data_IF_736944325301
#
_entry.id   IF_736944325301
#
_cell.length_a   1.000
_cell.length_b   1.000
_cell.length_c   1.000
_cell.angle_alpha   90.00
_cell.angle_beta   90.00
_cell.angle_gamma   90.00
#
_symmetry.space_group_name_H-M   'P 1'
#
loop_
_entity.id
_entity.type
_entity.pdbx_description
1 polymer ?
#
# COMPACT_ATOMS: atom_id res chain seq x y z
N UNK A 1 -4.11 1.84 5.62
CA UNK A 1 -5.36 1.67 5.61
C UNK A 1 -6.21 2.97 5.38
N UNK A 2 -6.86 3.90 4.79
CA UNK A 2 -7.45 4.52 4.71
C UNK A 2 -9.22 4.95 5.42
N UNK A 3 -9.62 4.88 6.00
CA UNK A 3 -10.64 4.63 6.58
C UNK A 3 -11.89 5.99 5.96
N UNK A 4 -12.71 5.30 5.32
CA UNK A 4 -13.46 5.49 3.51
C UNK A 4 -14.66 6.11 4.77
N UNK A 5 -14.84 5.74 5.84
CA UNK A 5 -16.35 5.81 6.38
C UNK A 5 -16.55 7.48 6.59
N UNK A 6 -17.78 7.90 6.09
CA UNK A 6 -18.37 8.95 6.24
C UNK A 6 -17.42 10.28 5.41
N UNK A 7 -17.15 9.96 4.36
CA UNK A 7 -16.20 10.60 3.45
C UNK A 7 -16.69 10.86 2.13
N UNK A 8 -15.70 12.25 1.76
CA UNK A 8 -16.43 12.39 0.01
C UNK A 8 -15.00 12.52 -0.50
N UNK A 9 -15.13 11.77 -1.66
CA UNK A 9 -13.77 11.76 -2.57
C UNK A 9 -14.12 11.89 -3.51
N UNK A 10 -12.79 13.22 -4.49
CA UNK A 10 -13.28 13.27 -5.69
C UNK A 10 -12.49 12.32 -6.40
N UNK A 11 -13.27 12.25 -7.89
CA UNK A 11 -12.49 11.31 -8.74
C UNK A 11 -12.67 11.99 -10.18
N UNK A 12 -11.23 12.29 -10.77
CA UNK A 12 -10.61 13.04 -11.47
C UNK A 12 -10.61 11.85 -13.11
N UNK A 13 -10.01 10.65 -12.70
CA UNK A 13 -10.02 10.13 -13.64
C UNK A 13 -10.55 8.47 -13.94
N UNK A 14 -10.28 7.61 -14.52
CA UNK A 14 -11.28 6.26 -14.07
C UNK A 14 -10.43 5.39 -13.50
N UNK A 15 -8.99 5.56 -13.75
CA UNK A 15 -7.96 4.76 -12.43
C UNK A 15 -8.39 4.95 -11.23
N UNK A 16 -8.13 6.33 -10.62
CA UNK A 16 -8.96 7.09 -9.25
C UNK A 16 -9.80 6.17 -9.15
N UNK A 17 -10.76 5.88 -9.73
CA UNK A 17 -12.17 5.38 -9.52
C UNK A 17 -12.08 3.91 -9.27
N UNK A 18 -11.18 3.11 -10.11
CA UNK A 18 -10.91 1.50 -9.85
C UNK A 18 -10.27 1.52 -8.77
N UNK A 19 -9.22 2.31 -7.96
CA UNK A 19 -8.45 2.10 -7.43
C UNK A 19 -9.07 2.36 -5.71
N UNK A 20 -9.92 3.27 -5.81
CA UNK A 20 -11.00 3.77 -4.69
C UNK A 20 -12.18 2.58 -4.67
N UNK A 21 -12.53 1.89 -5.44
CA UNK A 21 -13.21 1.31 -5.19
C UNK A 21 -12.81 -0.39 -4.56
N UNK A 22 -11.72 -0.14 -5.03
CA UNK A 22 -10.88 -1.37 -4.89
C UNK A 22 -10.37 -1.55 -2.97
N UNK A 23 -9.87 -0.37 -2.84
CA UNK A 23 -9.90 0.21 -1.10
C UNK A 23 -11.37 -0.11 -0.43
N UNK A 24 -12.26 0.86 -0.67
CA UNK A 24 -13.91 0.33 -0.48
C UNK A 24 -14.45 -1.07 -0.20
N UNK A 25 -14.01 -2.19 -1.23
CA UNK A 25 -14.15 -3.56 -1.41
C UNK A 25 -13.36 -3.95 0.11
N UNK A 26 -11.99 -3.76 0.56
CA UNK A 26 -11.65 -4.00 1.40
C UNK A 26 -12.29 -3.79 3.14
N UNK A 27 -13.23 -2.85 3.11
CA UNK A 27 -13.63 -2.44 4.02
C UNK A 27 -15.15 -2.39 3.85
N UNK A 28 -15.63 -3.69 2.97
CA UNK A 28 -16.86 -3.87 2.62
C UNK A 28 -17.85 -2.73 2.26
N UNK A 29 -17.61 -2.11 1.74
CA UNK A 29 -18.21 -0.94 1.27
C UNK A 29 -19.01 -1.42 -0.18
N UNK A 30 -20.42 -1.37 -0.57
CA UNK A 30 -21.41 -1.69 -1.65
C UNK A 30 -21.50 -1.13 -2.48
N UNK A 31 -21.23 -0.77 -3.96
CA UNK A 31 -21.49 -0.37 -4.96
C UNK A 31 -22.92 -0.52 -5.22
N UNK A 32 -24.00 -0.03 -4.53
CA UNK A 32 -24.94 -0.53 -4.66
C UNK A 32 -25.65 -0.49 -6.22
N UNK A 33 -25.03 0.56 -6.41
CA UNK A 33 -25.19 1.51 -8.25
C UNK A 33 -24.07 1.11 -8.97
N UNK A 34 -23.57 0.01 -9.69
CA UNK A 34 -22.19 0.44 -10.24
C UNK A 34 -22.51 0.76 -11.56
N UNK A 35 -22.20 1.93 -11.23
CA UNK A 35 -22.13 2.97 -12.69
C UNK A 35 -21.61 2.83 -14.27
N UNK A 36 -22.29 2.66 -14.93
CA UNK A 36 -22.06 2.42 -16.73
C UNK A 36 -21.94 3.54 -17.06
N UNK A 37 -20.54 3.23 -16.95
CA UNK A 37 -19.64 4.79 -18.43
C UNK A 37 -20.23 6.25 -18.43
N UNK A 38 -21.34 6.45 -17.95
CA UNK A 38 -21.87 8.12 -18.50
C UNK A 38 -21.65 9.13 -17.52
N UNK A 39 -21.12 9.35 -17.14
CA UNK A 39 -21.31 10.35 -15.57
C UNK A 39 -19.66 11.01 -16.29
N UNK A 40 -19.74 12.44 -16.92
CA UNK A 40 -18.40 13.09 -16.97
C UNK A 40 -18.09 13.36 -15.50
N UNK A 41 -16.39 13.24 -15.96
CA UNK A 41 -15.41 13.57 -15.16
C UNK A 41 -15.47 15.00 -14.73
N UNK A 42 -14.81 15.74 -13.68
CA UNK A 42 -14.82 14.94 -12.27
C UNK A 42 -16.01 14.79 -11.83
N UNK A 43 -16.35 13.93 -10.56
CA UNK A 43 -17.35 13.30 -9.39
C UNK A 43 -17.15 13.13 -8.32
N UNK A 44 -17.99 12.98 -7.75
CA UNK A 44 -17.26 12.60 -6.53
C UNK A 44 -18.07 11.51 -5.53
N UNK A 45 -17.24 10.26 -4.89
CA UNK A 45 -18.18 9.23 -4.36
C UNK A 45 -18.19 9.70 -2.44
N UNK A 46 -19.60 9.30 -2.26
CA UNK A 46 -19.87 9.37 -0.91
C UNK A 46 -19.57 8.39 -0.01
N UNK A 47 -18.70 7.86 1.08
CA UNK A 47 -19.19 7.00 1.52
C UNK A 47 -19.72 7.06 2.78
N UNK A 48 -20.64 6.14 2.91
CA UNK A 48 -22.15 6.91 3.64
C UNK A 48 -21.28 5.56 5.09
N UNK A 49 -21.49 6.70 6.16
CA UNK A 49 -21.55 4.73 7.58
C UNK A 49 -22.27 3.91 7.37
N UNK A 50 -23.29 3.51 6.58
CA UNK A 50 -23.91 2.04 6.75
C UNK A 50 -23.19 0.80 5.34
N UNK A 51 -22.01 1.58 5.10
CA UNK A 51 -21.00 1.34 3.98
C UNK A 51 -21.51 1.22 2.59
N UNK A 52 -22.35 2.18 2.55
CA UNK A 52 -23.18 2.14 1.11
C UNK A 52 -21.90 3.63 0.04
N UNK A 53 -22.11 3.46 -0.76
CA UNK A 53 -21.26 4.25 -2.02
C UNK A 53 -22.42 5.21 -2.82
N UNK A 54 -22.41 6.50 -2.86
CA UNK A 54 -23.06 7.22 -3.31
C UNK A 54 -22.55 7.78 -4.63
N UNK A 55 -22.84 8.33 -5.92
CA UNK A 55 -22.26 8.95 -6.46
C UNK A 55 -23.15 11.01 -6.55
N UNK A 56 -22.28 11.72 -6.41
CA UNK A 56 -22.53 13.16 -7.06
C UNK A 56 -21.83 14.06 -7.94
N UNK A 57 -22.91 14.35 -8.65
CA UNK A 57 -22.65 14.78 -10.02
C UNK A 57 -22.14 16.05 -9.50
N UNK A 58 -21.01 17.01 -9.90
CA UNK A 58 -20.38 18.25 -10.21
C UNK A 58 -21.34 19.15 -10.87
N UNK A 59 -22.56 19.36 -10.16
CA UNK A 59 -23.16 20.86 -10.65
C UNK A 59 -22.60 22.13 -9.97
N UNK A 60 -22.88 23.31 -10.73
CA UNK A 60 -22.31 24.74 -10.72
C UNK A 60 -22.65 24.80 -9.62
N UNK A 61 -23.84 24.46 -8.49
CA UNK A 61 -24.65 24.69 -7.43
C UNK A 61 -24.20 24.42 -6.39
N UNK A 62 -22.71 23.31 -6.51
CA UNK A 62 -21.90 22.44 -5.28
C UNK A 62 -20.87 23.10 -4.55
N UNK A 63 -20.70 23.90 -3.69
CA UNK A 63 -19.68 24.73 -3.58
C UNK A 63 -19.24 23.56 -2.63
N UNK A 64 -18.32 22.98 -3.14
CA UNK A 64 -16.85 21.97 -2.30
C UNK A 64 -16.53 22.14 -0.90
N UNK A 65 -16.55 23.41 -0.63
CA UNK A 65 -15.94 24.17 0.46
C UNK A 65 -16.79 23.00 1.79
N UNK A 66 -17.83 23.43 1.65
CA UNK A 66 -19.30 22.60 2.68
C UNK A 66 -19.26 21.55 2.78
N UNK A 67 -18.27 20.65 2.50
CA UNK A 67 -17.80 19.14 2.03
C UNK A 67 -16.69 18.92 2.80
N UNK A 68 -16.32 18.56 3.41
CA UNK A 68 -14.31 17.82 3.86
C UNK A 68 -14.29 16.93 2.55
N UNK A 69 -14.18 17.31 1.23
CA UNK A 69 -13.79 16.01 0.05
C UNK A 69 -12.30 16.12 0.28
N UNK A 70 -11.65 14.85 0.07
CA UNK A 70 -10.83 14.62 -0.40
C UNK A 70 -10.62 14.25 -1.69
N UNK A 71 -9.07 14.71 -2.62
CA UNK A 71 -8.89 14.24 -3.86
C UNK A 71 -8.35 12.61 -3.92
N UNK A 72 -8.90 12.05 -4.51
CA UNK A 72 -8.73 10.43 -4.85
C UNK A 72 -7.29 9.73 -4.86
N UNK A 73 -6.41 11.13 -5.54
CA UNK A 73 -4.69 10.98 -5.48
C UNK A 73 -4.51 11.13 -4.01
N UNK A 74 -5.11 11.90 -2.98
CA UNK A 74 -4.04 12.06 -2.08
C UNK A 74 -4.70 11.04 -1.09
N UNK A 75 -6.14 10.34 -1.08
CA UNK A 75 -6.07 8.90 -0.48
C UNK A 75 -5.35 7.68 -1.60
N UNK A 76 -5.33 8.02 -2.64
CA UNK A 76 -4.32 6.31 -3.37
C UNK A 76 -3.15 6.78 -3.37
N UNK A 77 -2.37 7.79 -2.86
CA UNK A 77 -1.30 7.60 -2.45
C UNK A 77 -0.59 6.39 -1.26
N UNK A 78 -0.39 4.99 -2.31
CA UNK A 78 0.53 4.25 -2.33
C UNK A 78 1.89 5.36 -1.97
N UNK A 79 2.40 5.66 -1.04
CA UNK A 79 3.55 6.67 -0.61
C UNK A 79 4.34 6.17 -1.87
N UNK A 80 4.78 7.19 -2.71
CA UNK A 80 5.54 7.12 -4.14
C UNK A 80 7.17 6.90 -2.88
N UNK A 81 7.29 5.90 -3.29
CA UNK A 81 9.14 5.76 -2.77
C UNK A 81 9.74 6.82 -3.33
N UNK A 82 10.27 7.63 -2.17
CA UNK A 82 11.34 8.85 -2.33
C UNK A 82 12.40 7.78 -3.13
N UNK A 83 12.89 8.63 -4.20
CA UNK A 83 14.48 8.33 -4.42
C UNK A 83 15.16 7.75 -3.31
N UNK A 84 15.31 8.43 -2.03
CA UNK A 84 16.12 8.00 -1.06
C UNK A 84 15.69 6.48 -0.66
N UNK A 85 14.58 6.38 -0.42
CA UNK A 85 14.02 4.95 0.55
C UNK A 85 14.24 4.18 -0.25
N UNK A 86 13.95 4.55 -1.70
CA UNK A 86 14.40 2.98 -2.45
C UNK A 86 15.81 2.85 -2.66
N UNK A 87 16.45 3.74 -2.25
CA UNK A 87 18.16 3.51 -2.91
C UNK A 87 18.53 3.10 -1.33
N UNK A 88 18.38 3.48 -0.54
CA UNK A 88 18.59 3.03 1.02
C UNK A 88 18.35 1.62 0.99
N UNK A 89 16.70 1.32 0.54
CA UNK A 89 16.70 -0.16 0.69
C UNK A 89 16.98 -1.26 -0.43
N UNK A 90 17.13 -1.11 -1.48
CA UNK A 90 17.91 -1.65 -2.90
C UNK A 90 19.51 -1.90 -2.35
N UNK A 91 20.17 -0.84 -1.84
CA UNK A 91 21.32 -0.97 -1.58
C UNK A 91 21.40 -2.33 -0.18
N UNK A 92 20.61 -2.27 0.99
CA UNK A 92 20.93 -3.43 1.84
C UNK A 92 20.66 -4.55 1.43
N UNK A 93 19.63 -4.88 0.32
CA UNK A 93 19.44 -6.30 -0.22
C UNK A 93 20.15 -6.26 -1.38
N UNK A 94 20.65 -5.13 -2.14
CA UNK A 94 22.15 -5.53 -2.88
C UNK A 94 23.57 -6.17 -2.79
N UNK A 95 23.89 -5.31 -1.13
CA UNK A 95 25.05 -6.29 -0.24
C UNK A 95 24.83 -7.77 -0.10
N UNK A 96 23.94 -7.60 0.59
CA UNK A 96 23.37 -9.68 0.54
C UNK A 96 23.30 -10.67 -1.09
N UNK A 97 23.14 -9.83 -1.99
CA UNK A 97 23.33 -10.45 -3.28
C UNK A 97 24.26 -11.02 -3.81
N UNK A 98 25.55 -10.57 -3.38
CA UNK A 98 27.10 -10.42 -3.89
C UNK A 98 27.35 -12.16 -3.87
N UNK A 99 27.34 -12.87 -2.70
CA UNK A 99 27.69 -14.29 -2.53
C UNK A 99 27.24 -15.49 -2.48
N UNK A 100 26.66 -16.22 -3.28
CA UNK A 100 26.43 -17.75 -3.52
C UNK A 100 24.72 -17.99 -2.86
N UNK A 101 24.03 -16.57 -2.08
CA UNK A 101 23.02 -17.29 -2.37
C UNK A 101 21.77 -16.20 -2.76
N UNK A 102 21.98 -16.22 -3.81
CA UNK A 102 20.90 -15.70 -5.45
C UNK A 102 19.42 -16.03 -4.98
N UNK A 103 19.94 -17.96 -4.75
CA UNK A 103 18.12 -18.51 -4.64
C UNK A 103 17.67 -17.79 -3.37
N UNK A 104 18.16 -16.81 -2.57
CA UNK A 104 17.33 -16.74 -1.34
C UNK A 104 17.61 -15.43 -1.52
N UNK A 105 18.15 -14.38 -2.39
CA UNK A 105 18.06 -13.33 -2.68
C UNK A 105 16.41 -12.96 -3.54
N UNK A 106 15.54 -12.08 -2.66
CA UNK A 106 14.26 -11.76 -3.16
C UNK A 106 14.34 -11.00 -4.58
N UNK A 107 15.40 -10.36 -4.74
CA UNK A 107 15.82 -9.92 -6.30
C UNK A 107 16.40 -11.12 -7.11
N UNK A 108 16.36 -11.97 -6.58
CA UNK A 108 17.16 -13.24 -7.42
C UNK A 108 16.28 -13.88 -8.35
N UNK A 109 17.05 -14.06 -9.49
CA UNK A 109 15.59 -15.07 -10.88
C UNK A 109 14.91 -15.77 -10.58
N UNK A 110 15.11 -16.61 -9.11
CA UNK A 110 14.34 -17.86 -8.81
C UNK A 110 13.12 -17.30 -8.31
N UNK A 111 13.14 -15.72 -7.68
CA UNK A 111 11.94 -15.23 -6.44
C UNK A 111 10.99 -14.08 -7.83
N UNK A 112 11.85 -13.48 -8.68
CA UNK A 112 10.95 -12.86 -9.79
C UNK A 112 10.13 -13.59 -10.66
N UNK A 113 9.23 -12.42 -11.09
CA UNK A 113 7.94 -12.85 -12.09
C UNK A 113 9.01 -12.61 -12.89
N UNK A 114 9.72 -12.06 -13.54
CA UNK A 114 10.46 -11.78 -15.06
C UNK A 114 11.83 -12.24 -15.05
N UNK A 115 11.78 -13.53 -14.07
CA UNK A 115 12.85 -14.83 -14.53
C UNK A 115 14.22 -14.08 -14.53
N UNK A 116 14.82 -12.61 -14.29
CA UNK A 116 15.60 -12.09 -14.50
C UNK A 116 16.14 -11.79 -12.69
N UNK A 117 17.28 -11.37 -12.27
CA UNK A 117 18.49 -11.06 -11.31
C UNK A 117 18.37 -9.21 -11.59
N UNK A 118 17.27 -8.98 -10.30
CA UNK A 118 16.96 -7.42 -10.36
C UNK A 118 17.68 -6.42 -9.93
N UNK A 119 18.60 -7.56 -9.04
CA UNK A 119 20.02 -6.80 -8.59
C UNK A 119 20.65 -6.33 -9.71
N UNK A 120 20.77 -6.55 -11.16
CA UNK A 120 21.63 -5.87 -12.03
C UNK A 120 21.01 -5.12 -12.73
N UNK A 121 21.23 -3.99 -12.86
CA UNK A 121 20.57 -2.58 -13.38
C UNK A 121 20.40 -2.83 -14.85
N UNK A 122 20.95 -3.64 -15.78
CA UNK A 122 20.86 -4.08 -16.90
C UNK A 122 19.30 -5.17 -17.58
N UNK A 123 18.97 -5.69 -16.51
CA UNK A 123 17.44 -6.20 -16.14
C UNK A 123 16.28 -5.55 -15.59
N UNK A 124 16.87 -4.57 -15.53
CA UNK A 124 15.53 -3.12 -14.90
C UNK A 124 14.59 -2.67 -16.04
N UNK A 125 15.26 -2.90 -17.54
CA UNK A 125 14.13 -2.37 -18.65
C UNK A 125 13.06 -3.26 -18.95
N UNK A 126 12.22 -2.56 -19.12
CA UNK A 126 10.95 -3.62 -18.60
C UNK A 126 10.44 -3.93 -17.86
N UNK A 127 10.98 -3.92 -16.37
CA UNK A 127 11.23 -4.76 -15.02
C UNK A 127 11.22 -4.11 -14.26
N UNK A 128 10.85 -2.64 -14.64
CA UNK A 128 10.51 -1.55 -13.24
C UNK A 128 9.66 -1.73 -12.58
N UNK A 129 8.58 -1.57 -12.43
CA UNK A 129 7.42 -1.87 -11.92
C UNK A 129 7.34 -3.05 -10.78
N UNK A 130 8.04 -4.42 -11.32
CA UNK A 130 8.32 -5.20 -10.25
C UNK A 130 9.63 -5.17 -9.52
N UNK A 131 10.30 -4.10 -9.71
CA UNK A 131 11.77 -4.14 -8.77
C UNK A 131 10.85 -2.81 -7.51
N UNK A 132 10.32 -1.88 -8.25
CA UNK A 132 9.39 -1.23 -7.25
C UNK A 132 8.58 -1.69 -6.11
N UNK A 133 8.21 -2.82 -6.54
CA UNK A 133 6.81 -3.79 -5.92
C UNK A 133 7.57 -4.43 -4.94
N UNK A 134 8.57 -5.17 -5.45
CA UNK A 134 9.48 -5.59 -4.26
C UNK A 134 10.62 -4.68 -3.61
N UNK A 135 10.92 -3.72 -3.86
CA UNK A 135 11.32 -2.63 -2.85
C UNK A 135 10.54 -2.33 -1.79
N UNK A 136 9.17 -1.83 -2.35
CA UNK A 136 8.16 -1.24 -1.46
C UNK A 136 7.92 -2.15 -0.89
N UNK A 137 7.58 -3.43 -0.93
CA UNK A 137 7.33 -4.53 -0.09
C UNK A 137 7.83 -4.84 0.97
N UNK A 138 9.36 -4.79 1.24
CA UNK A 138 10.34 -5.10 1.90
C UNK A 138 10.55 -3.86 2.75
N UNK A 139 10.29 -2.15 2.61
CA UNK A 139 9.75 -1.36 3.20
C UNK A 139 8.62 -1.47 3.98
N UNK A 140 7.56 -1.81 3.93
CA UNK A 140 6.45 -2.35 4.74
C UNK A 140 6.84 -3.06 6.19
N UNK A 141 7.26 -4.19 4.90
CA UNK A 141 7.54 -4.92 5.78
C UNK A 141 8.45 -4.96 7.08
N UNK A 142 9.56 -4.07 6.87
CA UNK A 142 10.61 -3.75 7.91
C UNK A 142 9.90 -2.46 8.99
N UNK A 143 8.75 -1.80 8.33
CA UNK A 143 8.02 -0.58 8.84
C UNK A 143 7.37 -1.75 10.27
N UNK A 144 6.23 -2.37 9.43
CA UNK A 144 5.33 -3.58 10.51
C UNK A 144 6.02 -4.19 11.67
N UNK A 145 7.41 -4.38 11.65
CA UNK A 145 8.43 -5.31 12.13
C UNK A 145 8.80 -4.28 13.41
N UNK A 146 9.37 -3.01 12.84
CA UNK A 146 9.35 -1.72 13.60
C UNK A 146 8.09 -1.91 15.29
N UNK A 147 7.10 -1.42 14.37
CA UNK A 147 6.28 -0.90 14.85
C UNK A 147 5.40 -2.81 16.07
N UNK A 148 5.62 -3.80 15.40
CA UNK A 148 5.74 -4.45 16.95
C UNK A 148 6.34 -5.00 18.11
N UNK A 149 7.94 -4.57 17.27
CA UNK A 149 8.80 -4.38 18.56
C UNK A 149 9.03 -3.09 19.45
N UNK A 150 8.31 -1.85 18.97
CA UNK A 150 7.95 -0.89 19.58
C UNK A 150 6.75 -1.01 20.32
N UNK A 151 5.84 -1.87 20.09
CA UNK A 151 4.78 -2.47 20.97
C UNK A 151 5.24 -2.93 22.15
N UNK A 152 5.76 -4.06 22.37
CA UNK A 152 6.74 -5.02 22.58
C UNK A 152 7.10 -4.40 24.02
N UNK A 153 8.15 -3.62 23.30
CA UNK A 153 8.92 -2.82 24.53
C UNK A 153 7.72 -1.50 25.42
N UNK A 154 6.91 -0.90 24.38
CA UNK A 154 6.03 -0.01 25.30
C UNK A 154 5.33 -1.00 26.70
N UNK A 155 4.73 -2.25 25.92
CA UNK A 155 3.62 -3.35 26.43
C UNK A 155 4.37 -3.83 27.48
N UNK A 156 5.49 -4.28 27.56
CA UNK A 156 6.28 -5.13 28.36
C UNK A 156 5.81 -5.33 30.02
N UNK A 157 5.32 -4.39 30.99
CA UNK A 157 5.03 -4.36 31.63
C UNK A 157 3.19 -5.18 31.73
N UNK A 158 2.75 -5.18 30.92
CA UNK A 158 0.99 -5.10 30.62
C UNK A 158 0.62 -6.18 30.19
N UNK A 159 2.16 -7.03 28.87
CA UNK A 159 1.70 -7.93 28.61
C UNK A 159 1.45 -9.76 28.99
N UNK A 160 1.36 -10.78 29.32
CA UNK A 160 1.89 -11.94 29.56
C UNK A 160 3.38 -12.41 28.85
N UNK A 161 4.12 -12.44 29.59
CA UNK A 161 5.22 -13.18 29.15
C UNK A 161 5.38 -14.09 28.05
N UNK A 162 4.22 -15.24 27.52
CA UNK A 162 4.23 -15.93 26.92
C UNK A 162 3.67 -15.07 25.31
N UNK A 163 2.66 -14.16 25.92
CA UNK A 163 2.63 -13.31 24.10
C UNK A 163 3.74 -13.08 23.76
N UNK A 164 4.37 -11.82 24.57
CA UNK A 164 5.87 -11.65 24.72
C UNK A 164 6.88 -12.67 23.86
N UNK A 165 6.84 -13.48 24.69
CA UNK A 165 7.89 -14.37 23.82
C UNK A 165 7.51 -15.09 22.78
N UNK A 166 6.48 -14.80 22.05
CA UNK A 166 5.75 -15.27 20.96
C UNK A 166 5.65 -14.51 19.99
N UNK A 167 5.80 -13.06 20.13
CA UNK A 167 5.59 -11.88 19.11
C UNK A 167 7.48 -11.47 18.88
N UNK A 168 8.34 -12.28 19.90
CA UNK A 168 9.88 -12.06 19.38
C UNK A 168 10.20 -13.40 18.75
N UNK A 169 9.67 -14.62 18.48
CA UNK A 169 10.06 -15.34 17.56
C UNK A 169 9.60 -15.29 16.80
N UNK A 170 8.15 -14.74 16.13
CA UNK A 170 7.92 -13.99 15.06
C UNK A 170 8.35 -13.31 14.46
N UNK A 171 9.00 -12.20 14.91
CA UNK A 171 10.13 -10.90 14.40
C UNK A 171 11.69 -11.46 14.29
N UNK A 172 11.86 -12.77 14.86
CA UNK A 172 12.90 -13.71 14.80
C UNK A 172 12.36 -14.09 13.40
N UNK A 173 12.01 -14.92 13.12
CA UNK A 173 11.68 -15.56 11.84
C UNK A 173 11.38 -14.79 10.71
N UNK A 174 10.88 -13.29 10.76
CA UNK A 174 10.55 -12.62 9.97
C UNK A 174 12.03 -11.81 8.98
N UNK A 175 13.34 -11.61 9.98
CA UNK A 175 14.24 -11.37 9.90
C UNK A 175 14.64 -12.21 9.01
N UNK A 176 14.99 -13.21 9.53
CA UNK A 176 15.73 -14.29 8.62
C UNK A 176 15.42 -15.07 7.06
N UNK A 177 14.11 -14.93 7.09
CA UNK A 177 13.86 -14.71 5.53
C UNK A 177 13.97 -14.05 4.60
#
# INVERSE_FOLDING_TARGET
>A
MIDLKNTYVVIRTQEERKNILKEAEKQRFQDIRPFTSSISLPYILQFKPDYFIDVFRISSEINFIDYKCYEASELIREKELTAREFIEEFYKISVNCKCLQCKKCKLGKDNTKCKRSLCISSNWKNNVDELIEIISDMIIEEKEIKRIENFIQNSHKTLDKDIVNALEIIIKRLKEK
#
